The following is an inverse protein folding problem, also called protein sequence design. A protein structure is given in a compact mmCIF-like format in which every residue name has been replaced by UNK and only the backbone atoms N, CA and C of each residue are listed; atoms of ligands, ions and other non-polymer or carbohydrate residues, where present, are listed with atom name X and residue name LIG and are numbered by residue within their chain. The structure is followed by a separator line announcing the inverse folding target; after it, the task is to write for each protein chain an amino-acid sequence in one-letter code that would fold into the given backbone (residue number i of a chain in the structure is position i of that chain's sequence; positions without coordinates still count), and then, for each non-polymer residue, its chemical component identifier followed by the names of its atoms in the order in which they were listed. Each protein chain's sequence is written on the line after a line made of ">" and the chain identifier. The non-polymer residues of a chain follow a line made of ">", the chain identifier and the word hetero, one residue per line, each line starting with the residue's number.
data_IF_506790788577
#
_entry.id   IF_506790788577
#
_cell.length_a   1.000
_cell.length_b   1.000
_cell.length_c   1.000
_cell.angle_alpha   90.00
_cell.angle_beta   90.00
_cell.angle_gamma   90.00
#
_symmetry.space_group_name_H-M   'P 1'
#
loop_
_entity.id
_entity.type
_entity.pdbx_description
1 polymer ?
#
# COMPACT_ATOMS: atom_id res chain seq x y z
N UNK A 1 13.06 -5.59 -10.71
CA UNK A 1 11.82 -5.69 -9.85
C UNK A 1 11.42 -7.46 -9.55
N UNK A 2 11.14 -8.11 -8.29
CA UNK A 2 10.77 -9.12 -8.52
C UNK A 2 9.19 -9.46 -9.08
N UNK A 3 9.10 -10.37 -9.83
CA UNK A 3 7.66 -10.45 -10.04
C UNK A 3 6.53 -10.61 -9.38
N UNK A 4 6.63 -11.06 -8.31
CA UNK A 4 5.63 -11.33 -7.13
C UNK A 4 5.34 -9.61 -6.17
N UNK A 5 6.45 -8.71 -6.83
CA UNK A 5 6.03 -7.21 -6.10
C UNK A 5 5.41 -6.85 -7.15
N UNK A 6 5.66 -7.01 -8.47
CA UNK A 6 5.07 -6.30 -9.41
C UNK A 6 3.51 -6.56 -9.59
N UNK A 7 3.55 -8.16 -9.36
CA UNK A 7 1.91 -8.62 -9.12
C UNK A 7 1.53 -7.89 -8.28
N UNK A 8 2.24 -7.83 -7.29
CA UNK A 8 1.28 -7.50 -5.57
C UNK A 8 0.81 -5.73 -6.11
N UNK A 9 1.51 -5.07 -6.68
CA UNK A 9 1.33 -3.59 -7.07
C UNK A 9 -0.08 -3.72 -8.17
N UNK A 10 0.09 -4.86 -9.23
CA UNK A 10 -0.67 -4.48 -9.94
C UNK A 10 -1.90 -4.92 -9.49
N UNK A 11 -2.11 -6.31 -8.57
CA UNK A 11 -3.18 -6.51 -7.58
C UNK A 11 -3.98 -5.57 -6.68
N UNK A 12 -2.46 -4.52 -5.99
CA UNK A 12 -3.36 -3.16 -5.10
C UNK A 12 -3.76 -2.32 -6.01
N UNK A 13 -3.51 -1.87 -7.28
CA UNK A 13 -4.07 -1.15 -8.20
C UNK A 13 -5.26 -1.30 -8.41
N UNK A 14 -5.72 -2.57 -8.66
CA UNK A 14 -6.72 -3.18 -9.09
C UNK A 14 -7.72 -3.62 -8.06
N UNK A 15 -7.50 -3.12 -6.67
CA UNK A 15 -8.12 -2.56 -5.95
C UNK A 15 -8.46 -4.60 -5.18
N UNK A 16 -7.68 -4.98 -5.84
CA UNK A 16 -7.66 -6.53 -5.24
C UNK A 16 -6.86 -6.99 -4.23
N UNK A 17 -7.11 -6.50 -2.95
CA UNK A 17 -6.44 -6.18 -1.94
C UNK A 17 -6.07 -7.47 -1.79
N UNK A 18 -6.78 -8.54 -1.20
CA UNK A 18 -6.83 -9.88 -0.71
C UNK A 18 -5.80 -10.35 -1.29
N UNK A 19 -6.00 -10.70 -3.04
CA UNK A 19 -4.93 -11.26 -3.87
C UNK A 19 -3.66 -10.66 -3.75
N UNK A 20 -3.60 -9.68 -3.24
CA UNK A 20 -2.44 -8.49 -3.30
C UNK A 20 -1.99 -9.14 -1.62
N UNK A 21 -2.46 -9.10 -0.85
CA UNK A 21 -1.88 -9.62 0.33
C UNK A 21 -1.37 -10.93 0.00
N UNK A 22 -1.89 -11.95 -0.55
CA UNK A 22 -1.33 -13.32 -0.88
C UNK A 22 0.33 -13.32 -1.20
N UNK A 23 -0.03 -12.70 -2.29
CA UNK A 23 0.98 -12.51 -3.11
C UNK A 23 2.28 -12.07 -2.48
N UNK A 24 2.36 -10.96 -2.15
CA UNK A 24 3.02 -9.99 -1.11
C UNK A 24 3.60 -11.17 -0.03
N UNK A 25 2.57 -11.94 0.66
CA UNK A 25 3.15 -12.78 2.01
C UNK A 25 4.02 -13.87 1.20
N UNK A 26 4.00 -14.50 -0.22
CA UNK A 26 4.64 -15.54 -0.36
C UNK A 26 5.87 -14.55 -1.03
N UNK A 27 6.52 -13.27 -1.13
CA UNK A 27 7.55 -13.00 -1.77
C UNK A 27 8.33 -12.10 -0.76
N UNK A 28 7.67 -11.97 0.55
CA UNK A 28 8.02 -11.74 1.90
C UNK A 28 8.64 -13.15 3.00
N UNK A 29 8.41 -13.76 2.51
CA UNK A 29 8.94 -15.20 2.71
C UNK A 29 10.41 -15.38 2.23
N UNK A 30 10.83 -15.20 1.06
CA UNK A 30 11.90 -15.18 0.45
C UNK A 30 12.34 -14.17 0.03
N UNK A 31 12.30 -12.75 1.01
CA UNK A 31 12.70 -11.27 0.35
C UNK A 31 14.28 -11.52 1.43
N UNK A 32 14.85 -10.53 0.95
CA UNK A 32 15.91 -10.33 2.53
C UNK A 32 15.42 -9.59 3.41
N UNK A 33 16.32 -9.59 4.58
CA UNK A 33 15.77 -9.23 6.04
C UNK A 33 15.74 -7.58 5.96
N UNK A 34 16.29 -6.78 5.14
CA UNK A 34 16.03 -5.65 5.16
C UNK A 34 14.77 -5.11 4.47
N UNK A 35 14.34 -6.02 3.40
CA UNK A 35 13.12 -5.71 2.87
C UNK A 35 11.86 -6.32 3.55
N UNK A 36 12.11 -6.98 4.41
CA UNK A 36 10.85 -7.39 5.43
C UNK A 36 9.96 -6.61 5.62
N UNK A 37 10.83 -5.56 6.37
CA UNK A 37 9.51 -4.23 7.25
C UNK A 37 8.94 -3.64 6.04
N UNK A 38 9.25 -3.24 4.98
CA UNK A 38 9.15 -2.57 4.09
C UNK A 38 7.56 -3.77 3.46
N UNK A 39 8.15 -5.04 2.86
CA UNK A 39 6.64 -5.64 2.93
C UNK A 39 5.35 -5.71 3.71
N UNK A 40 5.83 -5.61 5.26
CA UNK A 40 4.84 -6.01 6.27
C UNK A 40 4.21 -4.58 6.38
N UNK A 41 4.97 -3.72 5.80
CA UNK A 41 3.84 -1.90 5.49
C UNK A 41 2.82 -2.56 4.53
N UNK A 42 3.36 -2.56 3.25
CA UNK A 42 2.24 -2.95 2.19
C UNK A 42 1.54 -4.01 2.47
N UNK A 43 2.01 -4.96 2.82
CA UNK A 43 0.76 -5.96 3.35
C UNK A 43 0.10 -6.05 4.20
N UNK A 44 0.29 -5.03 5.26
CA UNK A 44 -0.65 -4.47 6.29
C UNK A 44 -1.68 -3.80 5.24
N UNK A 45 -1.10 -2.68 4.31
CA UNK A 45 -2.03 -1.83 4.06
C UNK A 45 -2.84 -2.14 2.87
N UNK A 46 -2.72 -3.21 2.38
CA UNK A 46 -3.47 -4.01 1.40
C UNK A 46 -4.70 -4.55 2.50
N UNK A 47 -4.20 -5.10 3.45
CA UNK A 47 -5.07 -5.79 4.36
C UNK A 47 -6.36 -4.51 5.24
N UNK A 48 -5.40 -3.29 5.26
CA UNK A 48 -6.39 -2.48 5.89
C UNK A 48 -7.83 -2.08 4.78
N UNK A 49 -6.72 -2.02 3.75
CA UNK A 49 -8.04 -1.38 2.36
C UNK A 49 -8.91 -2.11 2.15
N UNK A 50 -8.74 -3.52 2.64
CA UNK A 50 -9.47 -4.83 1.96
C UNK A 50 -10.81 -4.47 2.98
N UNK A 51 -10.32 -4.30 4.58
CA UNK A 51 -11.07 -4.19 5.53
C UNK A 51 -12.18 -2.78 5.56
N UNK A 52 -11.84 -2.38 4.87
CA UNK A 52 -12.44 -0.73 3.88
C UNK A 52 -13.77 -1.36 2.77
N UNK A 53 -13.25 -1.76 1.88
CA UNK A 53 -13.62 -1.93 0.57
C UNK A 53 -14.75 -3.14 0.69
N UNK A 54 -14.22 -3.98 1.26
CA UNK A 54 -14.73 -5.63 1.44
C UNK A 54 -15.99 -5.73 2.40
N UNK A 55 -15.61 -5.07 3.61
CA UNK A 55 -16.42 -4.75 4.94
C UNK A 55 -16.92 -3.63 5.53
N UNK A 56 -16.54 -2.07 4.58
CA UNK A 56 -17.02 -1.58 5.45
C UNK A 56 -17.02 -1.04 6.51
N UNK A 57 -15.84 -1.27 7.16
CA UNK A 57 -14.62 -0.89 8.44
C UNK A 57 -13.82 -0.10 8.45
N UNK A 58 -14.47 0.91 8.52
CA UNK A 58 -14.12 2.59 8.83
C UNK A 58 -12.83 2.93 9.29
N UNK A 59 -12.86 2.70 11.06
CA UNK A 59 -11.79 3.31 11.79
C UNK A 59 -11.08 1.97 11.97
N UNK A 60 -11.15 0.63 12.00
CA UNK A 60 -10.08 -0.17 11.80
C UNK A 60 -8.89 -0.16 10.72
N UNK A 61 -9.63 0.11 9.97
CA UNK A 61 -9.10 0.45 8.24
C UNK A 61 -8.14 1.69 8.42
N UNK A 62 -8.65 2.75 8.68
CA UNK A 62 -7.80 3.83 9.16
C UNK A 62 -6.98 3.85 10.10
N UNK A 63 -7.06 2.85 10.82
CA UNK A 63 -5.76 2.65 12.60
C UNK A 63 -4.61 1.98 11.88
N UNK A 64 -4.95 1.13 10.62
CA UNK A 64 -4.47 0.05 10.38
C UNK A 64 -3.36 0.67 9.28
N UNK A 65 -4.05 1.83 8.38
CA UNK A 65 -3.34 2.53 7.58
C UNK A 65 -2.20 3.34 7.82
N UNK A 66 -2.65 3.96 9.50
CA UNK A 66 -1.56 4.96 9.90
C UNK A 66 -0.31 3.98 10.61
N UNK A 67 -0.52 3.01 10.82
CA UNK A 67 0.56 2.38 11.25
C UNK A 67 2.06 1.02 10.53
N UNK A 68 1.03 1.24 8.95
CA UNK A 68 1.51 0.95 8.06
C UNK A 68 2.32 1.64 7.73
N UNK A 69 1.39 3.31 7.23
CA UNK A 69 2.74 4.23 6.75
C UNK A 69 3.57 4.46 7.96
N UNK A 70 3.88 4.20 9.44
CA UNK A 70 5.00 4.41 10.09
C UNK A 70 5.88 3.61 9.50
N UNK A 71 5.82 1.69 9.18
CA UNK A 71 6.94 1.36 8.63
C UNK A 71 6.95 1.49 7.29
N UNK A 72 6.65 2.48 6.56
CA UNK A 72 7.07 2.67 5.30
C UNK A 72 8.01 4.05 4.96
N UNK A 73 7.99 4.62 6.43
CA UNK A 73 8.72 5.69 6.31
C UNK A 73 9.73 5.83 6.42
N UNK A 74 10.45 4.80 6.77
CA UNK A 74 12.18 4.71 6.46
C UNK A 74 12.37 4.28 4.91
N UNK A 75 11.53 4.06 4.26
CA UNK A 75 11.74 3.73 2.95
C UNK A 75 11.46 5.06 1.57
N UNK A 76 11.65 6.13 2.28
CA UNK A 76 11.17 6.73 1.25
C UNK A 76 12.55 7.94 1.25
N UNK A 77 12.60 8.41 -0.34
CA UNK A 77 11.63 8.80 -0.98
C UNK A 77 10.86 7.30 -1.79
N UNK A 78 12.11 6.66 -2.16
CA UNK A 78 12.09 5.63 -3.18
C UNK A 78 12.76 4.41 -2.80
N UNK A 79 12.17 3.54 -2.62
CA UNK A 79 12.34 2.03 -2.32
C UNK A 79 11.66 1.11 -3.33
N UNK A 80 12.82 0.15 -4.08
CA UNK A 80 12.59 -1.14 -5.03
C UNK A 80 11.60 -0.46 -6.38
N UNK A 81 12.01 0.85 -6.49
CA UNK A 81 11.36 1.52 -8.06
C UNK A 81 10.25 2.18 -7.44
N UNK A 82 9.52 1.64 -6.30
CA UNK A 82 8.24 2.54 -5.82
C UNK A 82 8.36 3.95 -5.27
N UNK A 83 7.46 4.67 -5.49
CA UNK A 83 7.59 6.06 -5.23
C UNK A 83 6.54 6.38 -3.79
N UNK A 84 7.58 5.42 -2.91
CA UNK A 84 7.18 5.69 -1.41
C UNK A 84 6.74 6.96 -0.59
N UNK A 85 7.39 8.20 -0.68
CA UNK A 85 6.74 9.20 -0.48
C UNK A 85 5.81 9.50 -0.54
N UNK A 86 5.79 9.91 -2.22
CA UNK A 86 4.27 10.53 -2.94
C UNK A 86 3.19 9.29 -2.66
N UNK A 87 3.46 8.00 -2.57
CA UNK A 87 2.25 7.31 -2.20
C UNK A 87 1.53 7.14 -1.07
N UNK A 88 2.76 7.69 -0.14
CA UNK A 88 2.27 7.62 1.70
C UNK A 88 1.52 8.66 2.29
N UNK A 89 1.75 9.90 1.11
CA UNK A 89 1.18 11.05 1.38
C UNK A 89 -0.36 10.78 0.63
N UNK A 90 -0.20 10.36 -0.74
CA UNK A 90 -1.28 9.94 -1.17
C UNK A 90 -2.45 9.36 -0.05
N UNK A 91 -1.89 8.02 0.38
CA UNK A 91 -2.64 7.23 1.61
C UNK A 91 -3.28 7.93 2.66
N UNK A 92 -2.29 8.87 2.83
CA UNK A 92 -2.50 9.52 4.48
C UNK A 92 -3.97 10.58 4.20
N UNK A 93 -3.29 11.45 2.98
CA UNK A 93 -4.89 12.44 2.52
C UNK A 93 -6.06 11.31 2.65
N UNK A 94 -5.74 10.51 1.49
CA UNK A 94 -7.46 9.39 1.46
C UNK A 94 -7.83 8.86 2.66
N UNK A 95 -6.96 8.35 3.74
CA UNK A 95 -7.53 8.48 5.34
C UNK A 95 -7.98 9.00 5.72
N UNK A 96 -7.62 10.53 5.87
CA UNK A 96 -7.32 11.38 6.54
C UNK A 96 -9.18 12.05 6.16
N UNK A 97 -9.32 11.79 4.81
CA UNK A 97 -10.95 11.95 4.10
C UNK A 97 -11.89 11.06 4.79
N UNK A 98 -10.93 9.74 4.75
CA UNK A 98 -12.28 8.39 4.69
C UNK A 98 -12.96 8.96 6.18
N UNK A 99 -11.75 9.36 7.25
CA UNK A 99 -12.03 9.38 8.74
C UNK A 99 -12.88 10.57 8.57
N UNK A 100 -12.66 11.28 8.52
CA UNK A 100 -13.93 13.05 8.10
C UNK A 100 -14.91 12.94 7.73
N UNK A 101 -15.66 11.90 6.72
CA UNK A 101 -16.79 11.14 5.78
C UNK A 101 -17.49 10.38 6.61
N UNK A 102 -16.90 9.88 8.19
CA UNK A 102 -17.80 8.97 9.05
C UNK A 102 -17.87 7.61 7.68
N UNK A 103 -19.51 7.24 7.75
CA UNK A 103 -19.47 5.60 7.21
C UNK A 103 -19.68 5.05 6.37
N UNK A 104 -19.19 6.16 5.48
CA UNK A 104 -19.67 5.66 3.82
C UNK A 104 -18.74 6.73 3.12
N UNK A 105 -17.97 6.63 2.86
CA UNK A 105 -16.66 7.02 2.23
C UNK A 105 -16.74 5.45 1.17
N UNK A 106 -16.66 6.50 -0.13
CA UNK A 106 -16.38 6.03 -1.72
C UNK A 106 -14.98 5.19 -1.67
N UNK A 107 -15.22 3.63 -2.44
CA UNK A 107 -13.92 2.99 -2.94
C UNK A 107 -13.05 3.86 -3.75
N UNK A 108 -13.58 4.56 -4.40
CA UNK A 108 -13.22 5.57 -5.22
C UNK A 108 -12.07 6.78 -5.20
N UNK A 109 -10.94 6.85 -5.84
CA UNK A 109 -9.64 7.36 -5.15
C UNK A 109 -9.07 6.80 -4.27
N UNK A 110 -9.17 5.69 -3.98
CA UNK A 110 -7.55 5.10 -3.47
C UNK A 110 -6.62 4.99 -4.28
N UNK A 111 -5.31 5.79 -3.54
CA UNK A 111 -4.38 5.68 -4.39
C UNK A 111 -3.87 4.79 -4.85
N UNK A 112 -3.17 5.00 -5.87
CA UNK A 112 -2.46 3.69 -7.05
C UNK A 112 -0.44 3.76 -6.20
N UNK A 113 0.02 2.52 -6.57
CA UNK A 113 1.20 2.49 -6.22
C UNK A 113 2.04 2.72 -7.44
N UNK A 114 2.65 3.68 -7.88
CA UNK A 114 3.59 4.61 -8.76
C UNK A 114 4.82 3.98 -8.86
N UNK A 115 5.57 3.77 -9.75
CA UNK A 115 7.10 3.38 -9.99
C UNK A 115 7.92 4.51 -10.51
N UNK A 116 9.11 4.89 -10.10
CA UNK A 116 9.90 5.51 -10.34
C UNK A 116 9.87 5.46 -11.65
N UNK A 117 10.02 5.93 -12.72
CA UNK A 117 10.59 5.91 -14.29
C UNK A 117 12.10 6.38 -14.16
N UNK A 118 12.72 5.46 -15.03
CA UNK A 118 14.01 6.00 -15.54
C UNK A 118 14.20 6.26 -16.94
N UNK A 119 14.08 7.57 -16.71
CA UNK A 119 14.50 8.45 -18.23
C UNK A 119 16.08 8.96 -18.96
N UNK A 120 16.29 7.91 -20.08
CA UNK A 120 17.51 8.53 -20.60
C UNK A 120 17.92 9.80 -20.98
N UNK A 121 16.71 10.10 -20.89
CA UNK A 121 16.76 11.53 -21.49
C UNK A 121 16.72 12.91 -20.61
N UNK A 122 16.56 12.59 -19.45
CA UNK A 122 15.98 13.47 -18.41
C UNK A 122 17.41 13.77 -17.76
#
# INVERSE_FOLDING_TARGET
>A
MDARLRDGIRLFNDQKFFECHEVLEGYYQDSELDTKPFLEGLIQLAAALRMFVDFGEVKGSVRAIYQALIRLENYQPVYLQIRVKDFSTEVEAWAKAAEAAGATPTPANIPKIRLQRFSIFS
#
